data_IF_740958256427
#
_entry.id   IF_740958256427
#
_cell.length_a   1.000
_cell.length_b   1.000
_cell.length_c   1.000
_cell.angle_alpha   90.00
_cell.angle_beta   90.00
_cell.angle_gamma   90.00
#
_symmetry.space_group_name_H-M   'P 1'
#
loop_
_entity.id
_entity.type
_entity.pdbx_description
1 polymer ?
#
# COMPACT_ATOMS: atom_id res chain seq x y z
N UNK A 1 3.27 -20.96 -53.60
CA UNK A 1 3.30 -19.82 -52.67
C UNK A 1 2.06 -19.56 -51.93
N UNK A 2 1.90 -20.16 -50.67
CA UNK A 2 0.77 -20.31 -50.07
C UNK A 2 0.32 -19.08 -49.39
N UNK A 3 -0.27 -18.29 -49.25
CA UNK A 3 -0.96 -17.25 -48.38
C UNK A 3 -1.57 -17.57 -47.21
N UNK A 4 -0.81 -17.97 -45.79
CA UNK A 4 -2.08 -17.97 -44.82
C UNK A 4 -2.57 -16.87 -44.35
N UNK A 5 -3.96 -17.01 -44.19
CA UNK A 5 -4.68 -15.84 -43.56
C UNK A 5 -4.10 -15.52 -42.13
N UNK A 6 -3.90 -14.06 -42.14
CA UNK A 6 -3.63 -13.28 -40.39
C UNK A 6 -5.11 -13.48 -39.89
N UNK A 7 -4.89 -14.31 -38.59
CA UNK A 7 -6.28 -14.38 -37.85
C UNK A 7 -5.83 -12.92 -36.66
N UNK A 8 -6.80 -12.13 -36.85
CA UNK A 8 -6.57 -11.11 -35.80
C UNK A 8 -7.27 -11.45 -35.04
N UNK A 9 -6.28 -12.01 -34.09
CA UNK A 9 -7.06 -12.14 -32.22
C UNK A 9 -7.23 -10.83 -31.55
N UNK A 10 -8.61 -10.09 -32.02
CA UNK A 10 -8.80 -9.25 -31.05
C UNK A 10 -8.50 -9.61 -29.25
N UNK A 11 -8.08 -8.73 -28.63
CA UNK A 11 -8.09 -8.76 -27.69
C UNK A 11 -9.25 -8.13 -27.08
N UNK A 12 -9.55 -9.13 -26.25
CA UNK A 12 -10.96 -8.27 -25.31
C UNK A 12 -10.68 -7.75 -24.24
N UNK A 13 -10.74 -6.46 -24.47
CA UNK A 13 -10.73 -5.56 -23.21
C UNK A 13 -11.42 -5.71 -22.15
N UNK A 14 -11.49 -6.06 -21.25
CA UNK A 14 -12.32 -6.47 -20.15
C UNK A 14 -11.94 -5.28 -19.20
N UNK A 15 -13.14 -4.26 -19.36
CA UNK A 15 -12.81 -3.17 -17.99
C UNK A 15 -13.75 -3.87 -16.85
N UNK A 16 -13.05 -3.67 -15.59
CA UNK A 16 -13.29 -4.02 -14.45
C UNK A 16 -14.21 -3.05 -14.09
N UNK A 17 -15.36 -2.72 -13.62
CA UNK A 17 -16.36 -2.25 -13.09
C UNK A 17 -16.02 -2.46 -11.56
N UNK A 18 -15.93 -1.18 -10.95
CA UNK A 18 -15.19 -0.70 -9.69
C UNK A 18 -16.83 -0.44 -9.07
N UNK A 19 -16.87 -1.17 -7.49
CA UNK A 19 -17.88 -1.00 -6.70
C UNK A 19 -17.14 0.20 -6.15
N UNK A 20 -17.83 1.20 -5.43
CA UNK A 20 -17.92 1.97 -4.57
C UNK A 20 -17.97 1.61 -3.41
N UNK A 21 -16.96 1.97 -2.71
CA UNK A 21 -16.44 1.55 -0.80
C UNK A 21 -17.65 2.07 -0.19
N UNK A 22 -18.35 1.22 0.68
CA UNK A 22 -19.48 1.97 1.00
C UNK A 22 -18.78 1.65 2.51
N UNK A 23 -17.77 1.29 2.81
CA UNK A 23 -17.10 1.20 4.75
C UNK A 23 -17.86 0.51 5.47
N UNK A 24 -18.94 -0.03 5.01
CA UNK A 24 -19.64 -0.99 5.76
C UNK A 24 -18.62 -2.35 6.56
N UNK A 25 -18.77 -2.79 7.96
CA UNK A 25 -18.56 -3.51 8.89
C UNK A 25 -19.32 -4.71 8.90
N UNK A 26 -18.88 -5.41 8.23
CA UNK A 26 -19.68 -6.40 8.56
C UNK A 26 -19.12 -8.52 8.62
N UNK A 27 -19.71 -8.92 8.28
CA UNK A 27 -19.50 -10.45 8.86
C UNK A 27 -18.01 -10.80 7.56
N UNK A 28 -17.20 -12.06 7.86
CA UNK A 28 -16.41 -12.34 6.33
C UNK A 28 -17.32 -13.11 5.84
N UNK A 29 -17.38 -12.55 4.44
CA UNK A 29 -17.99 -13.38 2.93
C UNK A 29 -17.87 -15.00 2.99
N UNK A 30 -18.55 -15.86 2.86
CA UNK A 30 -18.01 -17.26 2.02
C UNK A 30 -17.33 -17.17 1.10
N UNK A 31 -17.57 -18.46 0.38
CA UNK A 31 -16.74 -18.70 -0.73
C UNK A 31 -15.00 -18.82 -0.90
N UNK A 32 -14.80 -18.00 -1.54
CA UNK A 32 -12.86 -17.72 -1.63
C UNK A 32 -12.49 -17.20 -0.08
N UNK A 33 -12.96 -16.94 0.45
CA UNK A 33 -13.18 -15.62 1.86
C UNK A 33 -13.25 -16.83 2.84
N UNK A 34 -14.11 -17.81 2.52
CA UNK A 34 -14.03 -18.93 4.03
C UNK A 34 -12.90 -19.34 4.76
N UNK A 35 -11.80 -19.53 4.44
CA UNK A 35 -10.48 -19.78 5.27
C UNK A 35 -10.72 -18.43 6.21
N UNK A 36 -11.15 -17.34 6.00
CA UNK A 36 -10.90 -16.74 6.87
C UNK A 36 -11.62 -16.10 8.10
N UNK A 37 -13.54 -17.32 7.82
CA UNK A 37 -14.22 -16.89 8.90
C UNK A 37 -13.97 -17.49 10.22
N UNK A 38 -12.82 -18.16 9.95
CA UNK A 38 -12.21 -19.10 11.52
C UNK A 38 -11.48 -18.25 12.52
N UNK A 39 -11.18 -17.05 12.16
CA UNK A 39 -10.25 -16.05 12.87
C UNK A 39 -10.75 -14.89 12.92
N UNK A 40 -11.94 -14.50 11.96
CA UNK A 40 -12.23 -12.88 11.83
C UNK A 40 -13.69 -12.77 12.01
N UNK A 41 -14.56 -12.43 12.21
CA UNK A 41 -15.56 -11.81 12.69
C UNK A 41 -16.34 -10.22 11.77
N UNK A 42 -15.14 -9.71 11.65
CA UNK A 42 -15.41 -8.48 10.75
C UNK A 42 -14.58 -8.65 9.40
N UNK A 43 -15.80 -7.78 8.36
CA UNK A 43 -15.12 -7.76 7.04
C UNK A 43 -15.09 -6.65 6.59
N UNK A 44 -14.67 -5.63 5.63
CA UNK A 44 -15.37 -4.34 4.51
C UNK A 44 -13.65 -4.34 3.57
N UNK A 45 -14.42 -4.49 2.68
CA UNK A 45 -13.94 -4.13 0.73
C UNK A 45 -13.74 -3.07 0.88
N UNK A 46 -12.45 -2.58 -0.44
CA UNK A 46 -11.81 -1.55 -0.75
C UNK A 46 -11.94 -1.72 -2.03
N UNK A 47 -12.59 -1.33 -3.20
CA UNK A 47 -12.41 -1.63 -4.79
C UNK A 47 -11.64 -3.19 -4.79
N UNK A 48 -11.90 -4.38 -4.05
CA UNK A 48 -11.68 -5.65 -4.20
C UNK A 48 -10.44 -5.89 -3.21
N UNK A 49 -9.61 -4.88 -2.46
CA UNK A 49 -9.00 -5.43 -1.34
C UNK A 49 -9.45 -5.58 -0.20
N UNK A 50 -9.59 -6.48 0.96
CA UNK A 50 -10.07 -7.08 1.94
C UNK A 50 -9.33 -6.63 2.80
N UNK A 51 -10.11 -5.90 3.93
CA UNK A 51 -9.59 -5.97 5.25
C UNK A 51 -10.64 -7.00 6.31
N UNK A 52 -9.52 -7.37 6.92
CA UNK A 52 -10.22 -8.90 7.96
C UNK A 52 -10.06 -8.11 9.29
N UNK A 53 -10.82 -8.43 10.30
CA UNK A 53 -10.86 -7.57 11.75
C UNK A 53 -11.11 -9.26 12.29
N UNK A 54 -10.55 -9.17 13.99
CA UNK A 54 -10.74 -10.12 15.24
C UNK A 54 -12.06 -9.27 15.59
N UNK A 55 -12.78 -10.08 16.55
CA UNK A 55 -13.67 -9.65 17.45
C UNK A 55 -13.78 -8.53 18.32
N UNK A 56 -12.34 -8.26 18.88
CA UNK A 56 -11.67 -7.37 19.80
C UNK A 56 -11.14 -5.77 19.13
N UNK A 57 -11.35 -5.83 17.75
CA UNK A 57 -11.10 -4.59 17.10
C UNK A 57 -12.20 -4.05 16.87
N UNK A 58 -12.33 -2.76 17.07
CA UNK A 58 -13.61 -2.13 17.23
C UNK A 58 -13.89 -1.35 15.74
N UNK A 59 -15.50 -1.65 15.31
CA UNK A 59 -15.79 -1.55 13.97
C UNK A 59 -15.05 -0.13 13.75
N UNK A 60 -15.26 0.97 14.31
CA UNK A 60 -14.52 2.28 13.96
C UNK A 60 -13.11 2.34 13.32
N UNK A 61 -12.63 1.11 13.51
CA UNK A 61 -11.18 1.13 13.62
C UNK A 61 -11.09 0.47 12.01
N UNK A 62 -11.59 -0.78 11.98
CA UNK A 62 -12.15 -1.46 11.24
C UNK A 62 -12.07 -0.58 9.66
N UNK A 63 -13.37 0.58 10.16
CA UNK A 63 -13.71 1.53 8.88
C UNK A 63 -12.75 2.70 8.59
N UNK A 64 -11.83 3.33 9.93
CA UNK A 64 -10.76 3.70 9.80
C UNK A 64 -9.49 3.35 8.60
N UNK A 65 -9.25 1.96 8.59
CA UNK A 65 -8.33 1.40 7.69
C UNK A 65 -8.78 0.90 6.23
N UNK A 66 -9.71 0.88 6.42
CA UNK A 66 -10.74 1.13 4.93
C UNK A 66 -11.02 2.57 4.26
N UNK A 67 -11.46 3.60 5.01
CA UNK A 67 -10.93 4.75 4.59
C UNK A 67 -9.83 5.19 4.42
N UNK A 68 -8.67 4.92 4.82
CA UNK A 68 -7.23 5.16 4.35
C UNK A 68 -7.28 4.99 2.93
N UNK A 69 -7.28 3.61 2.97
CA UNK A 69 -7.31 2.34 1.84
C UNK A 69 -7.86 3.03 0.93
N UNK A 70 -8.87 3.67 0.44
CA UNK A 70 -9.74 3.80 -0.47
C UNK A 70 -9.03 5.50 -0.49
N UNK A 71 -9.06 6.49 0.49
CA UNK A 71 -8.20 7.56 -0.12
C UNK A 71 -6.61 7.62 -0.34
N UNK A 72 -6.08 6.33 -0.42
CA UNK A 72 -4.93 5.83 -1.00
C UNK A 72 -4.78 5.76 -2.53
N UNK A 73 -6.27 4.65 -2.80
CA UNK A 73 -6.59 4.05 -4.02
C UNK A 73 -7.17 5.02 -5.19
N UNK A 74 -8.10 6.07 -4.14
CA UNK A 74 -8.62 7.03 -5.03
C UNK A 74 -8.64 8.42 -4.10
N UNK A 75 -7.59 9.28 -4.58
CA UNK A 75 -6.87 10.38 -4.15
C UNK A 75 -8.16 11.39 -4.24
N UNK A 76 -8.54 11.51 -5.82
CA UNK A 76 -9.98 12.46 -5.74
C UNK A 76 -10.92 12.51 -5.08
N UNK A 77 -11.46 11.08 -4.64
CA UNK A 77 -12.63 10.42 -3.79
C UNK A 77 -13.25 10.88 -4.86
N UNK A 78 -13.59 10.15 -6.22
CA UNK A 78 -14.76 10.06 -6.98
C UNK A 78 -15.20 9.15 -7.26
N UNK A 79 -15.24 8.01 -6.59
CA UNK A 79 -15.45 6.81 -6.22
C UNK A 79 -15.35 5.52 -7.33
N UNK A 80 -14.21 5.90 -7.95
CA UNK A 80 -13.02 5.57 -8.90
C UNK A 80 -11.57 5.00 -8.54
N UNK A 81 -11.11 4.17 -8.47
CA UNK A 81 -9.45 4.67 -8.32
C UNK A 81 -8.67 5.12 -9.43
N UNK A 82 -7.65 5.89 -8.89
CA UNK A 82 -6.73 7.05 -9.40
C UNK A 82 -5.97 6.27 -10.54
N UNK A 83 -5.30 5.02 -10.04
CA UNK A 83 -4.60 3.84 -11.30
C UNK A 83 -5.46 2.63 -11.10
N UNK A 84 -6.41 2.54 -11.76
CA UNK A 84 -7.00 1.39 -12.13
C UNK A 84 -5.78 -0.50 -12.34
N UNK A 85 -4.67 0.07 -12.72
CA UNK A 85 -3.95 -0.94 -12.71
C UNK A 85 -3.02 -1.10 -11.49
N UNK A 86 -3.18 0.06 -10.41
CA UNK A 86 -2.15 -0.50 -9.14
C UNK A 86 -3.78 -1.29 -8.74
N UNK A 87 -4.88 -0.58 -8.49
CA UNK A 87 -6.25 -1.12 -7.90
C UNK A 87 -6.75 -2.77 -7.98
N UNK A 88 -6.36 -3.20 -9.60
CA UNK A 88 -6.25 -4.44 -10.41
C UNK A 88 -5.11 -4.98 -9.81
N UNK A 89 -4.07 -5.34 -9.70
CA UNK A 89 -3.16 -5.84 -9.19
C UNK A 89 -3.56 -6.29 -7.53
N UNK A 90 -3.46 -5.33 -7.09
CA UNK A 90 -4.20 -5.96 -5.43
C UNK A 90 -5.39 -7.07 -5.54
N UNK A 91 -6.53 -6.44 -6.17
CA UNK A 91 -7.83 -7.25 -6.54
C UNK A 91 -7.24 -8.51 -6.81
N UNK A 92 -6.65 -8.79 -7.77
CA UNK A 92 -6.26 -9.72 -8.60
C UNK A 92 -5.93 -11.02 -7.38
N UNK A 93 -4.98 -10.40 -6.76
CA UNK A 93 -4.19 -11.52 -5.76
C UNK A 93 -4.52 -11.31 -4.72
N UNK A 94 -6.01 -10.70 -4.11
CA UNK A 94 -7.18 -11.10 -3.35
C UNK A 94 -5.96 -10.66 -2.22
N UNK A 95 -5.66 -8.86 -2.75
CA UNK A 95 -4.89 -8.46 -1.37
C UNK A 95 -5.94 -8.08 -0.21
N UNK A 96 -5.10 -8.04 1.42
CA UNK A 96 -5.63 -8.04 2.54
C UNK A 96 -5.19 -7.41 3.73
N UNK A 97 -5.33 -6.54 4.25
CA UNK A 97 -5.21 -6.56 5.47
C UNK A 97 -5.82 -7.17 6.68
N UNK A 98 -5.01 -7.93 7.83
CA UNK A 98 -5.45 -8.33 8.56
C UNK A 98 -5.26 -7.56 10.35
N UNK A 99 -6.41 -7.00 10.92
CA UNK A 99 -6.35 -6.46 12.38
C UNK A 99 -6.53 -7.52 13.73
N UNK A 100 -5.67 -6.69 14.58
CA UNK A 100 -5.75 -7.41 15.60
C UNK A 100 -6.05 -6.26 16.73
N UNK A 101 -6.22 -6.56 17.88
CA UNK A 101 -6.40 -5.94 18.94
C UNK A 101 -4.85 -4.85 19.37
N UNK A 102 -4.35 -6.01 19.18
CA UNK A 102 -2.97 -5.92 19.74
C UNK A 102 -2.10 -7.06 18.93
N UNK A 103 -0.19 -6.70 19.31
CA UNK A 103 0.52 -8.40 18.86
C UNK A 103 0.03 -9.58 19.44
N UNK A 104 -0.42 -9.63 20.74
CA UNK A 104 -0.71 -10.62 21.22
C UNK A 104 -2.14 -11.53 20.33
N UNK A 105 -3.15 -10.34 19.83
CA UNK A 105 -4.15 -11.16 18.74
C UNK A 105 -3.33 -11.50 17.48
N UNK A 106 -2.09 -11.40 16.85
CA UNK A 106 -1.89 -11.39 15.86
C UNK A 106 -0.79 -13.16 16.25
N UNK A 107 -0.10 -13.04 17.15
CA UNK A 107 0.12 -14.62 17.93
C UNK A 107 -0.40 -15.75 17.68
N UNK A 108 -1.90 -15.17 17.62
CA UNK A 108 -2.85 -16.19 18.11
C UNK A 108 -3.31 -16.70 16.58
N UNK A 109 -3.25 -16.15 15.55
CA UNK A 109 -3.67 -16.16 14.29
C UNK A 109 -2.66 -17.19 13.42
N UNK A 110 -2.85 -18.34 13.14
CA UNK A 110 -1.91 -18.92 11.82
C UNK A 110 -2.53 -18.99 10.60
N UNK A 111 -1.38 -17.98 10.48
CA UNK A 111 -1.80 -17.76 8.62
C UNK A 111 -1.71 -18.83 7.28
N UNK A 112 -1.07 -19.49 8.14
CA UNK A 112 -0.69 -21.15 7.03
C UNK A 112 -2.00 -21.37 6.35
N UNK A 113 -3.32 -20.78 7.52
CA UNK A 113 -4.32 -21.94 6.53
C UNK A 113 -4.91 -20.95 5.31
N UNK A 114 -4.54 -19.93 4.98
CA UNK A 114 -5.16 -19.03 3.64
C UNK A 114 -4.05 -19.53 3.10
N UNK A 115 -2.82 -19.12 3.75
CA UNK A 115 -1.27 -19.46 2.50
C UNK A 115 -1.77 -20.34 1.77
N UNK A 116 -2.13 -21.39 2.72
CA UNK A 116 -2.18 -22.84 1.59
C UNK A 116 -3.30 -22.45 0.80
N UNK A 117 -4.22 -21.85 1.05
CA UNK A 117 -5.44 -22.00 0.20
C UNK A 117 -4.94 -20.22 -1.28
N UNK A 118 -3.50 -20.18 -1.03
CA UNK A 118 -3.15 -19.22 -2.34
C UNK A 118 -3.39 -17.62 -1.72
N UNK A 119 -3.52 -17.09 -0.73
CA UNK A 119 -3.24 -15.81 -0.20
C UNK A 119 -2.41 -15.34 -0.05
N UNK A 120 -1.43 -14.75 -0.65
CA UNK A 120 0.23 -14.63 -0.28
C UNK A 120 0.42 -13.06 -0.13
N UNK A 121 -0.56 -12.12 -0.36
CA UNK A 121 -0.44 -10.70 -0.49
C UNK A 121 -1.07 -9.84 0.64
N UNK A 122 -0.60 -10.03 1.82
CA UNK A 122 -1.43 -9.80 3.32
C UNK A 122 -0.06 -8.82 3.88
N UNK A 123 -0.76 -7.70 4.76
CA UNK A 123 -0.39 -6.88 5.84
C UNK A 123 -1.05 -6.51 7.61
N UNK A 124 -0.55 -6.78 8.15
CA UNK A 124 -0.90 -6.30 9.46
C UNK A 124 -1.40 -5.31 10.14
N UNK A 125 -2.19 -5.30 10.84
CA UNK A 125 -2.72 -3.54 11.40
C UNK A 125 -3.40 -3.79 12.84
N UNK A 126 -2.56 -3.19 14.10
CA UNK A 126 -2.89 -3.32 15.43
C UNK A 126 -3.91 -2.00 15.26
N UNK A 127 -5.57 -2.04 16.12
CA UNK A 127 -6.01 -1.56 16.73
C UNK A 127 -5.60 -0.28 17.53
N UNK A 128 -4.62 -0.68 18.68
CA UNK A 128 -4.06 0.56 19.66
C UNK A 128 -3.12 1.60 18.86
N UNK A 129 -2.85 1.07 17.73
CA UNK A 129 -2.10 2.02 16.43
C UNK A 129 -2.68 3.04 15.46
N UNK A 130 -4.29 2.06 15.22
CA UNK A 130 -5.03 2.83 14.01
C UNK A 130 -5.94 4.10 14.96
N UNK A 131 -5.33 5.28 14.38
CA UNK A 131 -6.15 6.47 14.64
C UNK A 131 -5.78 6.96 16.22
N UNK A 132 -4.84 6.43 16.81
CA UNK A 132 -4.90 6.44 18.28
C UNK A 132 -5.40 7.71 18.89
N UNK A 133 -5.81 8.23 18.34
CA UNK A 133 -5.73 9.99 18.75
C UNK A 133 -4.43 10.46 19.81
N UNK A 134 -4.74 11.74 20.26
CA UNK A 134 -3.77 12.17 21.33
C UNK A 134 -2.84 12.83 20.81
N UNK A 135 -2.39 12.86 19.18
CA UNK A 135 -1.32 13.28 18.52
C UNK A 135 -0.38 12.24 18.23
N UNK A 136 -1.13 11.28 18.67
CA UNK A 136 -0.03 10.07 18.21
C UNK A 136 0.08 9.46 17.20
N UNK A 137 1.10 9.13 16.15
CA UNK A 137 0.90 8.85 14.84
C UNK A 137 0.29 7.97 14.17
N UNK A 138 -0.44 8.02 13.08
CA UNK A 138 -1.44 7.19 12.66
C UNK A 138 -0.66 6.20 11.92
N UNK A 139 -0.52 4.48 12.58
CA UNK A 139 0.28 3.26 12.09
C UNK A 139 -0.95 3.47 10.76
N UNK A 140 -1.87 3.61 10.60
CA UNK A 140 -2.77 3.27 9.06
C UNK A 140 -2.40 3.89 8.02
N UNK A 141 -1.66 4.62 8.35
CA UNK A 141 -0.87 5.73 6.94
C UNK A 141 0.66 4.90 6.30
N UNK A 142 0.53 4.23 7.33
CA UNK A 142 2.16 3.18 6.97
C UNK A 142 1.58 2.22 6.24
N UNK A 143 0.82 1.42 7.22
CA UNK A 143 0.46 -0.33 7.35
C UNK A 143 -0.43 -0.32 5.91
N UNK A 144 -1.29 0.31 5.31
CA UNK A 144 -2.23 0.19 4.19
C UNK A 144 -1.18 1.01 2.98
N UNK A 145 -0.20 1.93 2.86
CA UNK A 145 0.63 1.94 1.81
C UNK A 145 1.60 1.13 1.51
N UNK A 146 2.24 0.07 2.43
CA UNK A 146 2.51 -1.01 2.60
C UNK A 146 2.25 -2.03 2.15
N UNK A 147 0.93 -1.96 2.06
CA UNK A 147 0.13 -2.97 1.25
C UNK A 147 -0.07 -2.87 -0.38
N UNK A 148 -0.04 -1.57 -0.72
CA UNK A 148 -0.46 -1.05 -1.73
C UNK A 148 0.59 -1.02 -2.76
N UNK A 149 2.15 -0.13 -1.97
CA UNK A 149 3.05 -0.14 -2.39
C UNK A 149 3.39 -1.51 -3.06
N UNK A 150 3.66 -2.39 -1.78
CA UNK A 150 3.82 -4.14 -2.49
C UNK A 150 3.32 -4.81 -3.17
N UNK A 151 2.10 -4.89 -3.08
CA UNK A 151 1.06 -5.84 -3.73
C UNK A 151 0.56 -5.10 -4.80
N UNK A 152 0.64 -3.55 -4.95
CA UNK A 152 -0.29 -2.78 -6.25
C UNK A 152 0.89 -2.15 -7.10
N UNK A 153 1.15 -1.46 -6.63
CA UNK A 153 2.40 -0.58 -7.64
C UNK A 153 3.51 -1.67 -8.15
N UNK A 154 4.56 -2.35 -7.74
CA UNK A 154 5.39 -3.29 -7.62
C UNK A 154 5.01 -4.56 -8.28
N UNK A 155 3.89 -4.96 -8.45
CA UNK A 155 3.11 -5.86 -9.34
C UNK A 155 2.48 -5.31 -10.67
N UNK A 156 2.02 -3.56 -10.62
CA UNK A 156 1.27 -3.25 -11.78
C UNK A 156 2.41 -2.15 -12.73
N UNK A 157 4.02 -2.11 -11.74
CA UNK A 157 5.20 -1.84 -13.15
C UNK A 157 5.99 -2.18 -12.54
N UNK A 158 6.66 -3.51 -12.58
CA UNK A 158 7.55 -4.58 -11.90
C UNK A 158 9.13 -4.21 -12.41
N UNK A 159 8.75 -3.53 -13.45
CA UNK A 159 10.17 -2.68 -13.74
C UNK A 159 10.89 -1.67 -12.82
N UNK A 160 9.86 -0.81 -12.68
CA UNK A 160 9.71 0.47 -12.04
C UNK A 160 9.75 0.46 -10.30
N UNK A 161 8.98 -0.05 -9.89
CA UNK A 161 8.65 -0.32 -8.48
C UNK A 161 8.48 -1.47 -7.76
N UNK A 162 9.17 -2.65 -8.61
CA UNK A 162 9.26 -3.78 -7.79
C UNK A 162 10.52 -3.89 -7.16
N UNK A 163 10.50 -4.60 -6.03
CA UNK A 163 11.07 -4.61 -5.04
C UNK A 163 12.57 -6.02 -4.65
N UNK A 164 13.35 -5.84 -6.03
CA UNK A 164 14.37 -5.98 -6.60
C UNK A 164 15.13 -5.32 -6.88
N UNK A 165 16.85 -5.77 -6.44
CA UNK A 165 17.65 -4.89 -7.44
C UNK A 165 17.65 -5.18 -8.71
N UNK A 166 17.98 -3.62 -9.81
CA UNK A 166 17.77 -3.44 -10.94
C UNK A 166 16.56 -2.59 -11.38
N UNK A 167 15.59 -2.52 -10.22
CA UNK A 167 14.07 -1.68 -10.79
C UNK A 167 14.86 0.26 -10.38
N UNK A 168 13.51 0.92 -11.03
CA UNK A 168 14.03 2.28 -10.62
C UNK A 168 14.21 2.45 -9.23
N UNK A 169 13.68 2.27 -8.57
CA UNK A 169 13.13 2.21 -6.84
C UNK A 169 14.43 2.26 -5.78
N UNK A 170 15.11 0.39 -6.70
CA UNK A 170 15.70 0.05 -6.13
C UNK A 170 16.52 0.64 -6.32
N UNK A 171 17.34 1.25 -6.99
CA UNK A 171 18.22 2.49 -7.20
C UNK A 171 18.37 3.52 -6.61
N UNK A 172 17.00 4.07 -6.42
CA UNK A 172 16.69 5.63 -5.06
C UNK A 172 17.12 4.74 -3.84
N UNK A 173 16.26 3.74 -3.52
CA UNK A 173 16.99 3.31 -2.48
C UNK A 173 18.13 3.11 -1.95
N UNK A 174 19.10 2.08 -2.83
CA UNK A 174 20.50 2.38 -3.04
C UNK A 174 21.56 3.27 -2.52
N UNK A 175 20.91 4.55 -3.58
CA UNK A 175 21.64 6.01 -3.46
C UNK A 175 21.14 6.41 -1.78
N UNK A 176 19.61 6.34 -1.08
CA UNK A 176 19.52 6.53 -0.21
C UNK A 176 20.29 6.51 1.27
N UNK A 177 20.37 4.40 1.15
CA UNK A 177 21.61 3.96 2.26
C UNK A 177 23.21 4.35 1.88
N UNK A 178 23.52 4.72 0.93
CA UNK A 178 25.02 4.96 0.35
C UNK A 178 25.55 3.63 -0.34
N UNK A 179 24.71 2.70 -0.49
CA UNK A 179 25.19 1.45 -0.99
C UNK A 179 23.95 0.35 -1.17
N UNK A 180 24.39 -0.50 -1.83
CA UNK A 180 23.44 -1.96 -1.83
C UNK A 180 23.29 -2.79 -0.69
N UNK A 181 22.67 -3.29 0.13
CA UNK A 181 22.30 -4.07 1.14
C UNK A 181 20.98 -4.62 1.25
N UNK A 182 21.77 -5.99 1.28
CA UNK A 182 20.66 -7.30 0.91
C UNK A 182 20.21 -7.03 2.51
N UNK A 183 21.07 -6.87 3.43
CA UNK A 183 20.77 -7.27 4.68
C UNK A 183 20.71 -5.98 5.48
N UNK A 184 20.08 -5.81 6.72
CA UNK A 184 20.34 -4.40 7.42
C UNK A 184 22.23 -4.37 8.05
N UNK A 185 22.70 -3.39 7.95
CA UNK A 185 24.26 -3.78 7.90
C UNK A 185 24.17 -3.11 9.03
N UNK A 186 25.11 -3.35 9.91
CA UNK A 186 25.71 -3.06 11.51
C UNK A 186 26.25 -1.17 11.08
N UNK A 187 26.42 -0.76 10.32
CA UNK A 187 26.40 0.61 10.22
C UNK A 187 26.22 1.06 8.38
N UNK A 188 25.79 2.09 8.61
CA UNK A 188 25.45 2.37 7.33
C UNK A 188 26.45 3.58 6.80
N UNK A 189 26.85 3.88 5.81
CA UNK A 189 27.16 5.50 5.65
C UNK A 189 26.96 6.66 5.88
N UNK A 190 27.84 7.81 6.72
CA UNK A 190 27.56 8.71 7.48
C UNK A 190 26.69 9.86 6.40
N UNK A 191 26.86 9.64 4.96
CA UNK A 191 25.78 10.28 4.50
C UNK A 191 24.67 9.58 3.56
N UNK A 192 23.90 8.35 4.11
CA UNK A 192 22.87 8.01 3.98
C UNK A 192 22.18 8.15 4.73
N UNK A 193 20.69 8.65 4.65
CA UNK A 193 19.26 9.49 4.97
C UNK A 193 18.17 8.64 5.48
N UNK A 194 18.72 7.16 4.73
CA UNK A 194 17.55 6.26 4.87
C UNK A 194 18.51 5.13 5.77
N UNK A 195 17.89 4.40 6.93
CA UNK A 195 18.83 3.91 8.13
C UNK A 195 18.71 3.19 9.07
N UNK A 196 17.45 2.13 8.21
CA UNK A 196 16.51 1.39 8.51
C UNK A 196 16.77 0.39 9.67
N UNK A 197 16.76 -0.04 10.90
CA UNK A 197 17.20 -0.55 11.97
C UNK A 197 16.95 -2.16 12.12
N UNK A 198 15.57 -2.27 12.11
CA UNK A 198 14.94 -3.46 12.48
C UNK A 198 15.64 -4.72 11.33
N UNK A 199 16.56 -5.43 12.30
CA UNK A 199 17.27 -6.40 11.46
C UNK A 199 16.29 -7.92 11.17
N UNK A 200 14.94 -8.11 11.22
CA UNK A 200 14.27 -9.09 10.62
C UNK A 200 13.47 -8.58 9.13
N UNK A 201 14.26 -7.31 8.44
CA UNK A 201 13.83 -6.90 7.56
C UNK A 201 14.79 -7.23 6.03
N UNK A 202 14.65 -7.70 5.11
CA UNK A 202 15.74 -7.57 3.71
C UNK A 202 15.20 -6.67 2.98
N UNK A 203 15.82 -6.45 1.83
CA UNK A 203 16.12 -5.82 1.14
C UNK A 203 14.64 -5.39 0.29
N UNK A 204 14.00 -6.51 0.46
CA UNK A 204 12.38 -6.69 -0.51
C UNK A 204 12.00 -5.38 0.70
N UNK A 205 11.70 -5.21 2.21
CA UNK A 205 10.90 -5.16 2.67
C UNK A 205 11.45 -3.49 2.83
N UNK A 206 13.02 -2.94 3.05
CA UNK A 206 13.48 -2.21 2.93
C UNK A 206 13.34 -1.19 1.52
N UNK A 207 12.63 -1.68 0.90
CA UNK A 207 12.14 -1.05 -0.86
C UNK A 207 10.94 -0.62 -0.20
N UNK A 208 10.04 -1.21 0.25
CA UNK A 208 8.48 -0.90 0.69
C UNK A 208 8.74 0.17 1.82
N UNK A 209 9.62 0.00 2.79
CA UNK A 209 9.88 0.87 3.74
C UNK A 209 10.11 2.62 3.44
N UNK A 210 11.03 2.37 2.01
CA UNK A 210 11.95 3.74 2.00
C UNK A 210 10.52 4.41 0.67
N UNK A 211 9.76 3.25 -0.05
CA UNK A 211 8.45 4.23 -0.31
C UNK A 211 7.54 5.11 0.20
N UNK A 212 7.64 4.21 1.90
CA UNK A 212 6.92 4.56 2.64
C UNK A 212 7.32 5.70 3.17
N UNK A 213 7.90 6.07 3.68
CA UNK A 213 9.07 7.49 4.17
C UNK A 213 8.84 8.60 3.38
N UNK A 214 9.25 8.07 2.02
CA UNK A 214 9.74 9.22 1.01
C UNK A 214 7.91 10.01 0.87
N UNK A 215 7.06 8.89 0.49
CA UNK A 215 5.49 9.46 -0.07
C UNK A 215 4.82 10.04 1.07
N UNK A 216 5.21 9.69 2.48
CA UNK A 216 4.27 10.07 3.66
C UNK A 216 4.89 11.14 4.41
N UNK A 217 6.43 11.45 3.86
CA UNK A 217 6.91 12.92 4.30
C UNK A 217 6.56 13.89 3.18
N UNK A 218 6.34 12.89 1.72
CA UNK A 218 6.39 14.36 0.83
C UNK A 218 4.48 14.52 0.77
N UNK A 219 4.30 14.21 1.53
CA UNK A 219 2.51 14.75 2.02
C UNK A 219 2.55 15.11 3.58
N UNK A 220 3.55 15.65 3.26
CA UNK A 220 3.91 16.14 5.29
C UNK A 220 3.04 15.29 6.45
N UNK A 221 3.21 14.10 6.20
CA UNK A 221 2.52 13.17 7.60
C UNK A 221 3.60 13.10 8.62
N UNK A 222 5.32 13.00 8.35
CA UNK A 222 6.43 13.16 9.02
C UNK A 222 6.58 14.44 9.53
N UNK A 223 5.83 15.83 9.21
CA UNK A 223 6.55 16.98 9.24
C UNK A 223 6.75 17.54 10.42
N UNK A 224 5.87 16.95 11.97
CA UNK A 224 5.19 17.83 13.02
C UNK A 224 6.81 17.20 13.83
N UNK A 225 7.19 18.58 14.53
CA UNK A 225 9.01 18.69 15.02
C UNK A 225 9.28 17.41 15.69
N UNK A 226 8.10 16.94 16.49
CA UNK A 226 8.08 16.06 17.28
C UNK A 226 8.33 14.52 16.62
N UNK A 227 7.78 13.93 15.52
CA UNK A 227 7.49 12.91 14.26
C UNK A 227 8.87 12.86 14.04
N UNK A 228 9.23 14.60 13.50
CA UNK A 228 10.72 14.28 12.97
C UNK A 228 12.18 13.96 13.91
N UNK A 229 11.86 14.11 15.37
CA UNK A 229 12.88 13.68 16.17
C UNK A 229 12.74 12.16 16.24
N UNK A 230 11.43 11.52 16.08
CA UNK A 230 11.44 10.73 16.88
C UNK A 230 11.73 9.64 15.41
N UNK A 231 11.73 9.58 14.44
CA UNK A 231 12.35 9.17 12.94
C UNK A 231 13.60 9.11 12.36
N UNK A 232 14.67 10.44 13.17
CA UNK A 232 15.57 11.29 12.47
C UNK A 232 16.89 9.86 12.85
N UNK A 233 17.05 8.84 13.01
CA UNK A 233 17.79 7.88 13.37
C UNK A 233 17.53 6.53 12.15
N UNK A 234 16.01 6.57 11.45
CA UNK A 234 15.81 5.41 9.95
C UNK A 234 15.68 6.47 8.77
N UNK A 235 15.32 7.78 9.21
CA UNK A 235 14.72 8.34 8.19
C UNK A 235 14.89 10.14 8.50
N UNK A 236 15.82 10.94 7.74
CA UNK A 236 16.07 12.24 7.61
C UNK A 236 15.29 13.37 6.83
N UNK A 237 14.85 12.97 5.87
CA UNK A 237 14.10 14.06 5.03
C UNK A 237 12.57 13.99 5.72
N UNK A 238 12.13 14.45 6.68
CA UNK A 238 10.94 14.12 7.06
C UNK A 238 9.87 14.97 6.57
N UNK A 239 10.12 16.19 5.98
CA UNK A 239 9.22 16.80 5.42
C UNK A 239 9.26 17.20 3.88
N UNK A 240 8.39 17.86 3.31
CA UNK A 240 8.57 17.91 1.79
C UNK A 240 9.33 18.41 1.31
N UNK A 241 9.86 19.37 1.83
CA UNK A 241 11.03 20.33 1.68
C UNK A 241 12.10 19.62 1.36
N UNK A 242 12.52 19.01 2.64
CA UNK A 242 13.60 17.55 2.80
C UNK A 242 13.72 16.86 1.54
N UNK A 243 12.71 16.01 1.86
CA UNK A 243 12.77 15.60 0.79
C UNK A 243 12.87 15.65 -0.38
N UNK A 244 12.70 16.24 -1.53
CA UNK A 244 12.82 17.41 -2.37
C UNK A 244 14.20 17.74 -2.25
N UNK A 245 14.66 18.26 -1.57
CA UNK A 245 15.85 18.72 -1.72
C UNK A 245 17.30 17.58 -1.39
N UNK A 246 17.21 16.18 -0.48
CA UNK A 246 17.83 15.38 -0.05
C UNK A 246 17.61 14.05 -1.15
N UNK A 247 16.62 13.58 -1.43
CA UNK A 247 16.46 12.32 -2.26
C UNK A 247 15.47 13.62 -3.81
N UNK A 248 15.77 13.93 -4.97
CA UNK A 248 15.70 13.86 -5.91
C UNK A 248 15.00 13.53 -6.53
N UNK A 249 16.05 11.83 -6.49
CA UNK A 249 15.40 10.76 -7.52
C UNK A 249 14.18 10.39 -7.43
N UNK A 250 13.94 10.10 -5.73
CA UNK A 250 12.56 9.34 -5.15
C UNK A 250 11.22 10.41 -5.78
N UNK A 251 11.97 11.34 -5.66
CA UNK A 251 10.44 12.28 -6.01
C UNK A 251 10.60 12.52 -7.39
N UNK A 252 11.30 12.68 -8.27
CA UNK A 252 11.37 12.07 -9.69
C UNK A 252 10.34 11.19 -9.79
N UNK A 253 10.59 9.87 -9.25
CA UNK A 253 9.65 8.52 -9.17
C UNK A 253 8.50 8.97 -9.42
N UNK A 254 7.85 8.94 -7.83
CA UNK A 254 6.81 9.10 -7.33
C UNK A 254 5.12 10.35 -8.07
N UNK A 255 6.63 11.45 -8.41
CA UNK A 255 5.56 12.50 -9.35
C UNK A 255 5.38 11.99 -10.48
N UNK A 256 5.90 10.96 -11.21
CA UNK A 256 5.55 10.57 -12.57
C UNK A 256 3.94 10.89 -12.46
N UNK A 257 3.38 11.43 -13.67
CA UNK A 257 2.07 11.00 -13.79
C UNK A 257 1.01 9.97 -14.11
N UNK A 258 1.95 9.19 -14.76
CA UNK A 258 1.40 7.92 -15.10
C UNK A 258 1.46 6.83 -14.00
N UNK A 259 1.82 7.28 -12.87
CA UNK A 259 1.75 6.28 -11.81
C UNK A 259 0.29 6.73 -10.82
N UNK A 260 0.08 7.88 -10.54
CA UNK A 260 -1.12 8.65 -9.80
C UNK A 260 -0.88 8.25 -8.73
N UNK A 261 0.04 8.75 -7.77
CA UNK A 261 0.71 8.48 -6.44
C UNK A 261 -0.44 9.37 -5.86
N UNK A 262 -0.87 9.58 -4.70
CA UNK A 262 -1.37 10.37 -3.66
C UNK A 262 -0.88 11.32 -3.78
N UNK A 263 -1.40 12.77 -4.08
CA UNK A 263 -1.13 13.89 -3.81
C UNK A 263 -1.33 14.36 -2.34
N UNK A 264 -2.70 14.15 -1.58
CA UNK A 264 -2.97 14.17 -0.02
C UNK A 264 -2.89 13.07 0.37
N UNK A 265 -2.30 13.38 1.82
CA UNK A 265 -2.34 12.62 2.79
C UNK A 265 -3.87 12.09 3.36
N UNK A 266 -4.23 10.24 3.40
CA UNK A 266 -5.22 10.03 3.28
C UNK A 266 -5.67 11.02 5.02
N UNK A 267 -6.95 11.06 5.28
CA UNK A 267 -7.58 11.69 7.04
C UNK A 267 -8.83 10.69 7.39
N UNK A 268 -8.79 9.73 6.74
CA UNK A 268 -9.92 8.72 7.43
C UNK A 268 -10.99 9.10 7.18
N UNK A 269 -11.84 9.90 6.47
CA UNK A 269 -12.99 10.65 6.00
C UNK A 269 -12.80 10.41 4.21
N UNK A 270 -12.98 9.32 4.09
CA UNK A 270 -13.22 9.18 2.56
C UNK A 270 -14.96 9.11 2.10
N UNK A 271 -15.57 10.34 1.51
CA UNK A 271 -16.83 11.09 0.95
C UNK A 271 -16.57 11.12 -0.71
N UNK A 272 -16.63 9.86 -1.14
CA UNK A 272 -17.07 9.88 -2.55
C UNK A 272 -18.07 11.12 -3.11
N UNK A 273 -17.13 11.70 -3.87
CA UNK A 273 -17.67 12.87 -4.81
C UNK A 273 -18.96 12.31 -5.54
N UNK A 274 -20.48 12.42 -5.41
CA UNK A 274 -21.37 11.50 -6.55
C UNK A 274 -21.04 11.13 -7.86
N UNK A 275 -20.17 9.92 -7.68
CA UNK A 275 -19.71 9.42 -8.92
C UNK A 275 -19.89 10.56 -10.10
N UNK A 276 -19.37 10.93 -10.50
CA UNK A 276 -19.31 11.80 -11.91
C UNK A 276 -19.19 10.81 -12.81
N UNK A 277 -20.62 10.63 -13.66
CA UNK A 277 -21.07 9.31 -14.87
C UNK A 277 -20.19 9.25 -15.92
N UNK A 278 -18.98 10.48 -16.24
CA UNK A 278 -18.19 10.40 -17.03
C UNK A 278 -16.68 10.61 -17.08
N UNK A 279 -16.34 9.78 -15.57
CA UNK A 279 -15.12 9.29 -15.93
C UNK A 279 -14.72 8.01 -16.77
N UNK A 280 -14.17 7.89 -17.94
CA UNK A 280 -14.41 6.33 -18.13
C UNK A 280 -13.52 5.06 -17.19
N UNK A 281 -14.29 4.15 -17.17
CA UNK A 281 -13.96 3.20 -16.54
C UNK A 281 -12.85 2.90 -16.99
N UNK A 282 -11.51 2.99 -16.18
CA UNK A 282 -10.04 2.47 -16.93
C UNK A 282 -10.07 1.87 -17.53
N UNK A 283 -9.68 1.64 -18.88
CA UNK A 283 -8.77 0.37 -19.78
C UNK A 283 -7.29 0.17 -19.12
N UNK A 284 -7.67 -1.13 -18.80
CA UNK A 284 -6.39 -2.24 -18.03
C UNK A 284 -5.37 -2.58 -19.76
N UNK A 285 -4.73 -1.71 -20.58
CA UNK A 285 -4.19 -2.52 -21.24
C UNK A 285 -2.71 -3.23 -20.73
N UNK A 286 -2.67 -5.11 -20.49
CA UNK A 286 -1.53 -5.52 -20.32
C UNK A 286 -0.42 -5.57 -20.92
N UNK A 287 0.55 -4.84 -20.99
CA UNK A 287 1.69 -4.79 -21.71
C UNK A 287 2.65 -6.22 -21.57
#
# INVERSE_FOLDING_TARGET
>A
MFLLPLVLVGSIETTRVWEVPDLKVGPVPGDRLEPFQAGFTKYANVFGVHVFATDRVPDEKVRHVAAVMAEYLDNDEDGTPDNPLVASALADRDAYMVMSFDERGIERIDPDVWFREGFDAGQFQFALETAPGNGAFDATLEEVLHLITAHGWANAYPAIWGERRGTEVATCLDRARGGHFVDVPRRYPENAWFTYDDDTCEYRCMVTEYVYWAVTSLLGGQSSPERCEDIEHEWRPCSPEAVKKQDPWIVELIQRPEFNFPTRLPDGHYAPATADPKKPTGTVTPR
#
